data_IF_328896962779
#
_entry.id   IF_328896962779
#
_cell.length_a   1.000
_cell.length_b   1.000
_cell.length_c   1.000
_cell.angle_alpha   90.00
_cell.angle_beta   90.00
_cell.angle_gamma   90.00
#
_symmetry.space_group_name_H-M   'P 1'
#
loop_
_entity.id
_entity.type
_entity.pdbx_description
1 polymer ?
#
# COMPACT_ATOMS: atom_id res chain seq x y z
N UNK A 1 -24.50 50.11 -22.77
CA UNK A 1 -22.95 49.59 -23.00
C UNK A 1 -22.55 48.99 -21.36
N UNK A 2 -23.63 49.12 -20.35
CA UNK A 2 -23.07 49.29 -19.33
C UNK A 2 -23.25 47.61 -18.45
N UNK A 3 -23.93 46.63 -19.24
CA UNK A 3 -24.29 45.32 -19.14
C UNK A 3 -23.22 44.36 -18.85
N UNK A 4 -22.20 44.68 -19.53
CA UNK A 4 -21.11 43.56 -20.10
C UNK A 4 -20.14 43.21 -18.61
N UNK A 5 -20.20 44.23 -17.81
CA UNK A 5 -18.98 44.46 -16.68
C UNK A 5 -19.40 43.00 -15.62
N UNK A 6 -20.51 43.32 -15.10
CA UNK A 6 -21.36 42.47 -14.53
C UNK A 6 -21.54 41.03 -14.38
N UNK A 7 -21.68 40.86 -15.94
CA UNK A 7 -21.71 39.43 -16.08
C UNK A 7 -20.12 38.23 -16.16
N UNK A 8 -19.49 39.58 -16.63
CA UNK A 8 -17.37 39.06 -16.65
C UNK A 8 -17.62 38.83 -14.99
N UNK A 9 -17.82 38.91 -14.19
CA UNK A 9 -17.23 39.02 -12.53
C UNK A 9 -18.20 37.98 -12.03
N UNK A 10 -19.08 37.90 -12.34
CA UNK A 10 -20.18 36.89 -12.04
C UNK A 10 -19.34 35.29 -12.59
N UNK A 11 -19.31 35.26 -13.90
CA UNK A 11 -18.52 33.86 -14.77
C UNK A 11 -16.83 33.63 -13.77
N UNK A 12 -16.38 34.97 -13.37
CA UNK A 12 -14.71 34.56 -13.10
C UNK A 12 -15.10 34.14 -11.41
N UNK A 13 -16.27 34.22 -10.28
CA UNK A 13 -16.79 34.09 -9.18
C UNK A 13 -16.88 32.74 -9.31
N UNK A 14 -17.72 32.24 -10.35
CA UNK A 14 -18.51 30.86 -10.89
C UNK A 14 -16.70 29.81 -11.16
N UNK A 15 -16.09 29.99 -11.68
CA UNK A 15 -15.16 29.52 -11.63
C UNK A 15 -14.18 28.93 -10.80
N UNK A 16 -13.99 30.03 -9.97
CA UNK A 16 -13.10 29.64 -8.72
C UNK A 16 -13.55 28.90 -7.81
N UNK A 17 -15.02 28.50 -7.44
CA UNK A 17 -15.72 27.08 -6.53
C UNK A 17 -15.55 25.93 -6.82
N UNK A 18 -15.02 25.53 -8.11
CA UNK A 18 -15.27 24.20 -8.88
C UNK A 18 -13.58 23.52 -8.02
N UNK A 19 -12.86 24.01 -8.16
CA UNK A 19 -11.08 23.88 -7.29
C UNK A 19 -11.20 23.12 -6.37
N UNK A 20 -12.25 23.45 -4.81
CA UNK A 20 -11.49 22.97 -3.51
C UNK A 20 -12.42 21.24 -3.61
N UNK A 21 -12.93 20.65 -4.24
CA UNK A 21 -13.11 19.11 -3.62
C UNK A 21 -12.51 17.95 -4.02
N UNK A 22 -11.43 18.49 -4.86
CA UNK A 22 -10.64 16.65 -5.49
C UNK A 22 -9.50 16.76 -4.44
N UNK A 23 -9.04 18.08 -3.27
CA UNK A 23 -7.82 17.23 -2.58
C UNK A 23 -8.10 16.59 -1.17
N UNK A 24 -9.49 17.10 -0.59
CA UNK A 24 -9.81 16.12 0.70
C UNK A 24 -10.34 14.57 -0.01
N UNK A 25 -11.03 14.24 -1.33
CA UNK A 25 -11.18 12.72 -1.66
C UNK A 25 -9.77 12.11 -1.62
N UNK A 26 -9.00 12.51 -2.32
CA UNK A 26 -7.30 11.80 -1.84
C UNK A 26 -6.55 11.67 -1.39
N UNK A 27 -6.73 12.19 0.06
CA UNK A 27 -6.41 12.26 0.97
C UNK A 27 -6.96 11.12 1.98
N UNK A 28 -8.54 11.10 1.65
CA UNK A 28 -8.84 9.68 2.60
C UNK A 28 -8.42 8.65 1.72
N UNK A 29 -8.72 8.32 0.36
CA UNK A 29 -8.20 7.20 0.17
C UNK A 29 -6.70 6.96 0.23
N UNK A 30 -5.35 7.83 0.05
CA UNK A 30 -4.41 7.45 0.51
C UNK A 30 -4.53 6.76 2.22
N UNK A 31 -5.14 7.12 3.13
CA UNK A 31 -5.66 6.50 4.26
C UNK A 31 -5.89 5.46 4.63
N UNK A 32 -6.61 5.10 3.58
CA UNK A 32 -7.05 3.70 3.34
C UNK A 32 -6.26 2.91 2.95
N UNK A 33 -5.73 3.20 1.96
CA UNK A 33 -5.08 2.21 1.26
C UNK A 33 -3.65 2.04 2.27
N UNK A 34 -3.06 2.81 3.33
CA UNK A 34 -1.91 2.50 4.30
C UNK A 34 -2.94 1.61 5.36
N UNK A 35 -4.04 1.80 5.54
CA UNK A 35 -4.61 1.24 6.60
C UNK A 35 -4.77 -0.21 6.08
N UNK A 36 -4.69 -0.72 4.87
CA UNK A 36 -5.15 -2.02 4.28
C UNK A 36 -3.92 -2.41 4.13
N UNK A 37 -2.88 -1.68 3.76
CA UNK A 37 -1.18 -2.41 3.44
C UNK A 37 -0.65 -2.33 5.19
N UNK A 38 -0.68 -1.89 5.70
CA UNK A 38 -0.22 -1.79 7.43
C UNK A 38 -0.87 -3.14 8.00
N UNK A 39 -2.14 -3.51 7.49
CA UNK A 39 -3.19 -4.99 8.27
C UNK A 39 -2.63 -6.18 7.34
N UNK A 40 -2.24 -5.92 6.12
CA UNK A 40 -1.58 -6.92 5.31
C UNK A 40 -0.38 -7.21 5.60
N UNK A 41 0.45 -6.38 6.06
CA UNK A 41 1.43 -6.51 6.62
C UNK A 41 1.22 -7.55 7.78
N UNK A 42 0.67 -7.12 8.71
CA UNK A 42 0.22 -7.89 9.78
C UNK A 42 0.12 -9.24 9.60
N UNK A 43 -0.52 -9.77 8.79
CA UNK A 43 -1.36 -10.69 8.37
C UNK A 43 0.03 -11.74 7.66
N UNK A 44 0.25 -10.70 6.97
CA UNK A 44 2.01 -11.66 6.02
C UNK A 44 2.64 -12.10 7.55
N UNK A 45 3.32 -11.66 8.40
CA UNK A 45 3.58 -11.58 9.54
C UNK A 45 3.09 -13.22 10.07
N UNK A 46 2.07 -13.15 10.60
CA UNK A 46 1.15 -14.22 11.48
C UNK A 46 1.70 -15.35 10.10
N UNK A 47 1.18 -15.21 8.71
CA UNK A 47 1.22 -16.54 7.88
C UNK A 47 2.77 -17.12 7.79
N UNK A 48 3.75 -16.28 7.83
CA UNK A 48 5.22 -16.86 8.27
C UNK A 48 5.41 -17.61 9.43
N UNK A 49 5.00 -17.04 10.05
CA UNK A 49 4.91 -17.62 11.73
C UNK A 49 4.44 -19.18 11.70
N UNK A 50 3.36 -18.78 11.27
CA UNK A 50 2.35 -20.04 10.67
C UNK A 50 2.99 -21.59 10.19
N UNK A 51 3.58 -21.00 8.85
CA UNK A 51 4.54 -21.38 8.24
C UNK A 51 5.49 -22.11 8.78
N UNK A 52 6.36 -21.49 9.48
CA UNK A 52 7.28 -22.52 10.63
C UNK A 52 6.26 -23.88 11.14
N UNK A 53 5.80 -23.23 11.73
CA UNK A 53 5.04 -24.02 12.96
C UNK A 53 4.70 -25.52 12.28
N UNK A 54 3.56 -25.02 11.41
CA UNK A 54 3.56 -26.00 10.22
C UNK A 54 3.94 -26.75 9.23
N UNK A 55 5.94 -26.35 9.64
CA UNK A 55 6.81 -26.99 8.61
C UNK A 55 6.52 -26.90 6.98
N UNK A 56 5.59 -25.82 6.71
CA UNK A 56 5.37 -25.25 5.34
C UNK A 56 6.68 -24.74 5.12
N UNK A 57 6.91 -24.04 6.01
CA UNK A 57 8.40 -22.80 5.48
C UNK A 57 9.67 -23.44 6.55
N UNK A 58 10.54 -23.54 6.19
CA UNK A 58 12.26 -23.40 6.77
C UNK A 58 12.74 -22.40 7.30
N UNK A 59 12.92 -22.28 8.47
CA UNK A 59 13.84 -21.20 9.38
C UNK A 59 14.33 -20.42 7.95
N UNK A 60 15.37 -20.89 7.48
CA UNK A 60 15.81 -19.88 6.45
C UNK A 60 14.88 -19.38 5.28
N UNK A 61 13.73 -20.15 5.24
CA UNK A 61 12.83 -19.22 4.00
C UNK A 61 12.15 -18.44 4.81
N UNK A 62 12.13 -18.36 6.25
CA UNK A 62 10.85 -17.86 6.59
C UNK A 62 11.85 -16.64 7.46
N UNK A 63 13.29 -16.87 7.69
CA UNK A 63 14.10 -15.79 8.11
C UNK A 63 14.34 -14.68 6.39
N UNK A 64 14.57 -15.06 5.36
CA UNK A 64 14.42 -14.12 4.52
C UNK A 64 13.18 -13.32 3.98
N UNK A 65 12.19 -13.97 4.20
CA UNK A 65 10.37 -13.54 4.17
C UNK A 65 10.57 -12.82 5.67
N UNK A 66 10.81 -12.74 6.63
CA UNK A 66 10.87 -11.37 7.63
C UNK A 66 11.78 -10.54 6.85
N UNK A 67 12.70 -10.24 6.80
CA UNK A 67 13.65 -9.30 6.67
C UNK A 67 12.90 -8.31 5.16
N UNK A 68 12.82 -9.33 4.22
CA UNK A 68 11.67 -8.58 3.26
C UNK A 68 10.64 -7.48 3.65
N UNK A 69 10.14 -8.35 4.29
CA UNK A 69 8.34 -7.59 5.26
C UNK A 69 9.47 -6.54 6.10
N UNK A 70 10.14 -6.83 6.68
CA UNK A 70 11.21 -5.69 7.16
C UNK A 70 11.05 -4.59 7.18
N UNK A 71 12.07 -4.55 5.57
CA UNK A 71 12.27 -3.91 4.83
C UNK A 71 11.19 -2.71 4.17
N UNK A 72 10.09 -3.44 3.84
CA UNK A 72 8.35 -3.05 3.63
C UNK A 72 8.15 -1.76 4.18
N UNK A 73 8.29 -2.31 5.96
CA UNK A 73 7.82 -1.42 7.15
C UNK A 73 8.35 -0.49 7.21
N UNK A 74 9.70 -0.66 6.78
CA UNK A 74 10.56 0.19 7.28
C UNK A 74 10.33 1.76 5.98
N UNK A 75 10.21 1.32 4.97
CA UNK A 75 9.82 2.28 4.14
C UNK A 75 8.63 2.62 4.24
N UNK A 76 7.88 1.97 4.40
CA UNK A 76 6.44 2.30 4.86
C UNK A 76 6.42 3.79 6.03
N UNK A 77 7.13 3.18 7.61
CA UNK A 77 7.34 4.29 8.07
C UNK A 77 8.10 5.56 7.91
N UNK A 78 9.11 5.34 7.14
CA UNK A 78 9.74 6.39 5.99
C UNK A 78 8.93 7.50 5.12
N UNK A 79 8.31 6.66 4.71
CA UNK A 79 7.40 7.44 3.91
C UNK A 79 5.74 8.11 4.56
N UNK A 80 5.78 7.78 5.84
CA UNK A 80 4.77 8.83 6.44
C UNK A 80 4.90 9.53 7.17
N UNK A 81 6.30 9.60 7.51
CA UNK A 81 6.93 10.85 8.32
C UNK A 81 6.41 12.29 7.36
N UNK A 82 7.06 12.09 5.66
CA UNK A 82 6.91 13.20 5.09
C UNK A 82 5.84 13.21 4.48
N UNK A 83 4.46 12.58 4.49
CA UNK A 83 3.47 12.43 3.73
C UNK A 83 3.92 11.55 2.53
N UNK A 84 3.17 10.34 2.74
CA UNK A 84 3.29 9.27 1.91
C UNK A 84 2.30 9.77 -0.11
N UNK A 85 3.28 10.10 -0.93
CA UNK A 85 2.99 10.26 -1.94
C UNK A 85 1.97 9.35 -3.15
N UNK A 86 1.49 9.07 -3.86
CA UNK A 86 0.76 8.09 -4.28
C UNK A 86 1.89 6.89 -5.18
N UNK A 87 2.99 7.68 -5.39
CA UNK A 87 3.84 7.15 -6.33
C UNK A 87 4.81 5.78 -5.00
N UNK A 88 4.76 6.35 -4.34
CA UNK A 88 5.41 5.69 -3.19
C UNK A 88 4.40 4.54 -2.49
N UNK A 89 2.96 5.03 -2.51
CA UNK A 89 2.33 3.98 -1.78
C UNK A 89 2.27 2.78 -3.24
N UNK A 90 2.37 3.20 -4.42
CA UNK A 90 2.20 2.06 -5.35
C UNK A 90 3.13 1.25 -5.15
N UNK A 91 4.69 1.76 -4.93
CA UNK A 91 5.47 1.00 -5.18
C UNK A 91 5.91 0.44 -3.77
N UNK A 92 5.04 0.68 -2.35
CA UNK A 92 5.07 -0.46 -1.34
C UNK A 92 4.30 -1.25 -1.71
N UNK A 93 3.09 -1.19 -2.31
CA UNK A 93 1.77 -2.78 -3.06
C UNK A 93 2.95 -3.40 -3.75
N UNK A 94 3.36 -2.98 -4.82
CA UNK A 94 4.10 -3.93 -5.48
C UNK A 94 5.05 -4.54 -4.83
N UNK A 95 6.13 -3.90 -3.83
CA UNK A 95 6.87 -4.71 -3.23
C UNK A 95 6.47 -6.04 -2.35
N UNK A 96 5.18 -5.14 -1.79
CA UNK A 96 4.67 -6.35 -0.85
C UNK A 96 3.73 -7.34 -1.74
N UNK A 97 3.09 -7.18 -2.75
CA UNK A 97 2.02 -7.62 -3.97
C UNK A 97 3.40 -9.19 -4.12
N UNK A 98 4.46 -8.65 -4.40
CA UNK A 98 6.19 -9.49 -4.44
C UNK A 98 6.22 -10.41 -3.47
N UNK A 99 6.47 -9.84 -2.26
CA UNK A 99 6.66 -10.75 -1.06
C UNK A 99 5.44 -11.59 -0.97
N UNK A 100 4.11 -11.19 -0.79
CA UNK A 100 3.32 -12.26 -0.30
C UNK A 100 3.04 -13.11 -1.11
N UNK A 101 3.51 -13.16 -3.09
CA UNK A 101 3.56 -14.28 -3.59
C UNK A 101 4.57 -15.26 -3.30
N UNK A 102 5.97 -14.12 -3.05
CA UNK A 102 7.26 -15.21 -2.53
C UNK A 102 6.64 -16.10 -0.85
N UNK A 103 5.90 -15.58 -1.05
CA UNK A 103 5.64 -16.38 0.65
C UNK A 103 4.39 -17.66 0.47
N UNK A 104 3.52 -17.12 -0.73
CA UNK A 104 2.72 -18.35 -1.12
C UNK A 104 3.46 -19.73 -2.04
N UNK A 105 4.62 -19.06 -2.84
CA UNK A 105 5.58 -20.27 -3.61
C UNK A 105 6.41 -21.02 -3.04
N UNK A 106 6.62 -20.66 -1.83
CA UNK A 106 7.61 -21.32 -0.79
C UNK A 106 6.56 -22.20 -0.15
N UNK A 107 5.30 -22.16 0.20
CA UNK A 107 4.49 -22.70 1.33
C UNK A 107 4.29 -24.32 0.12
N UNK A 108 4.02 -23.80 -0.59
CA UNK A 108 3.66 -24.83 -1.94
C UNK A 108 4.65 -25.73 -2.69
N UNK A 109 5.52 -25.09 -2.78
CA UNK A 109 7.39 -25.56 -3.28
C UNK A 109 7.14 -26.85 -2.36
N UNK A 110 6.92 -26.52 -0.78
CA UNK A 110 7.21 -27.94 -0.12
C UNK A 110 6.16 -29.41 -0.27
N UNK A 111 5.07 -28.45 -0.52
CA UNK A 111 3.53 -29.67 -0.77
C UNK A 111 4.04 -30.56 -2.11
N UNK A 112 4.50 -29.89 -2.91
CA UNK A 112 5.09 -30.93 -4.09
C UNK A 112 6.20 -32.11 -3.80
N UNK A 113 7.47 -30.90 -2.95
CA UNK A 113 8.15 -31.98 -2.51
C UNK A 113 8.40 -32.89 -1.58
N UNK A 114 6.80 -32.95 -0.45
CA UNK A 114 6.78 -33.89 0.63
C UNK A 114 6.12 -35.30 -0.75
N UNK A 115 5.60 -34.89 -1.74
CA UNK A 115 4.75 -36.19 -2.50
C UNK A 115 5.78 -37.00 -3.36
N UNK A 116 7.38 -37.02 -3.38
CA UNK A 116 8.26 -37.52 -3.91
C UNK A 116 9.03 -38.51 -3.01
#
# INVERSE_FOLDING_TARGET
>A
MKVSWNVCAVVILALFFFSTTSTYAQDHQQRERWQQLSNQIHDAQVKINAGVRDSSLTKNEAERLRNELKKIESDMKRAGRDGISRQEMERLEKEFAKLRKDIYREENNRERGQKR
#
